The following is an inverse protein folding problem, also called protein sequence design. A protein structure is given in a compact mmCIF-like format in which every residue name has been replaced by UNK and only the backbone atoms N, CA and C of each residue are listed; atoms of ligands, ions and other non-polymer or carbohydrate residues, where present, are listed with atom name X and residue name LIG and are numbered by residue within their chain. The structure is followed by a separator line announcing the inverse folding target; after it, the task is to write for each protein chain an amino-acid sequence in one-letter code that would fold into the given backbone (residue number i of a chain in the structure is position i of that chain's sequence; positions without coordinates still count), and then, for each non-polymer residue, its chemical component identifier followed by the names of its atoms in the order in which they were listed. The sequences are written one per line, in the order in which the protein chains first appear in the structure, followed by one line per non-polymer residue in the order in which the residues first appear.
data_IF_225169750729
#
_entry.id   IF_225169750729
#
_cell.length_a   1.000
_cell.length_b   1.000
_cell.length_c   1.000
_cell.angle_alpha   90.00
_cell.angle_beta   90.00
_cell.angle_gamma   90.00
#
_symmetry.space_group_name_H-M   'P 1'
#
loop_
_entity.id
_entity.type
_entity.pdbx_description
1 polymer ?
#
# COMPACT_ATOMS: atom_id res chain seq x y z
N UNK A 1 8.68 16.87 -15.61
CA UNK A 1 8.30 16.17 -14.24
C UNK A 1 8.51 15.08 -14.17
N UNK A 2 9.40 14.14 -13.67
CA UNK A 2 9.31 12.83 -12.87
C UNK A 2 7.99 13.14 -11.59
N UNK A 3 6.79 12.52 -12.18
CA UNK A 3 6.02 12.51 -10.84
C UNK A 3 6.58 11.75 -9.82
N UNK A 4 6.71 12.53 -8.54
CA UNK A 4 7.54 11.42 -7.43
C UNK A 4 6.73 10.38 -6.78
N UNK A 5 6.66 9.00 -7.89
CA UNK A 5 5.80 8.04 -7.70
C UNK A 5 6.13 7.54 -6.23
N UNK A 6 7.14 7.82 -5.43
CA UNK A 6 6.44 7.99 -3.67
C UNK A 6 6.22 8.50 -3.25
N UNK A 7 6.26 10.13 -3.12
CA UNK A 7 4.79 10.78 -3.22
C UNK A 7 3.48 10.18 -3.29
N UNK A 8 3.45 9.88 -4.61
CA UNK A 8 2.04 9.23 -5.12
C UNK A 8 1.51 8.07 -4.30
N UNK A 9 2.39 7.28 -3.88
CA UNK A 9 2.54 6.11 -3.21
C UNK A 9 1.84 6.39 -1.46
N UNK A 10 2.46 7.45 -1.00
CA UNK A 10 2.39 8.23 -0.04
C UNK A 10 0.72 8.71 0.29
N UNK A 11 0.89 9.52 -0.81
CA UNK A 11 -0.47 10.09 -0.87
C UNK A 11 -1.80 8.53 -1.15
N UNK A 12 -1.75 7.70 -1.85
CA UNK A 12 -2.64 6.14 -1.95
C UNK A 12 -3.21 5.93 -0.38
N UNK A 13 -1.86 5.61 0.07
CA UNK A 13 -1.83 4.97 1.67
C UNK A 13 -2.32 5.94 2.68
N UNK A 14 -1.88 6.93 2.56
CA UNK A 14 -1.81 7.90 3.85
C UNK A 14 -2.38 8.71 3.98
N UNK A 15 -3.36 9.65 2.73
CA UNK A 15 -3.93 10.90 2.61
C UNK A 15 -5.14 10.58 3.26
N UNK A 16 -5.44 11.76 4.43
CA UNK A 16 -6.63 11.13 5.65
C UNK A 16 -7.86 11.37 5.12
N UNK A 17 -8.35 11.91 3.87
CA UNK A 17 -9.40 11.69 3.73
C UNK A 17 -9.75 10.40 2.75
N UNK A 18 -9.02 10.27 2.00
CA UNK A 18 -8.91 9.30 1.06
C UNK A 18 -7.35 8.06 0.70
N UNK A 19 -6.96 8.09 2.03
CA UNK A 19 -5.62 6.88 1.63
C UNK A 19 -6.30 5.39 2.68
N UNK A 20 -5.79 4.53 1.70
CA UNK A 20 -6.20 3.05 2.04
C UNK A 20 -5.65 2.82 3.25
N UNK A 21 -5.04 2.96 3.79
CA UNK A 21 -4.37 2.96 5.41
C UNK A 21 -5.94 3.63 6.58
N UNK A 22 -5.76 5.13 6.00
CA UNK A 22 -6.53 5.75 6.67
C UNK A 22 -7.94 5.03 6.11
N UNK A 23 -8.72 4.93 5.74
CA UNK A 23 -9.42 4.81 5.34
C UNK A 23 -10.22 2.98 6.02
N UNK A 24 -9.16 2.13 6.06
CA UNK A 24 -8.91 0.78 6.90
C UNK A 24 -9.14 1.39 8.19
N UNK A 25 -8.47 2.07 8.79
CA UNK A 25 -8.27 2.39 10.21
C UNK A 25 -9.77 3.23 10.69
N UNK A 26 -10.52 3.92 9.87
CA UNK A 26 -11.67 4.48 10.30
C UNK A 26 -12.81 3.51 10.06
N UNK A 27 -12.35 2.72 9.68
CA UNK A 27 -13.64 1.34 9.43
C UNK A 27 -14.41 1.79 7.76
N UNK A 28 -14.24 2.13 7.10
CA UNK A 28 -14.50 2.69 5.99
C UNK A 28 -14.68 1.64 5.09
N UNK A 29 -13.56 0.57 5.08
CA UNK A 29 -13.91 -0.91 4.22
C UNK A 29 -12.15 -0.83 3.54
N UNK A 30 -12.26 -1.93 2.79
CA UNK A 30 -12.08 -2.10 1.63
C UNK A 30 -12.33 -0.89 -0.04
N UNK A 31 -11.57 -0.28 -0.17
CA UNK A 31 -11.18 0.19 -1.38
C UNK A 31 -10.28 -0.96 -2.67
N UNK A 32 -11.56 -1.77 -3.36
CA UNK A 32 -10.57 -2.56 -4.20
C UNK A 32 -9.77 -1.95 -5.53
N UNK A 33 -10.22 -0.65 -6.06
CA UNK A 33 -10.01 0.37 -6.99
C UNK A 33 -8.38 1.23 -6.95
N UNK A 34 -8.31 1.18 -5.14
CA UNK A 34 -7.00 1.98 -4.93
C UNK A 34 -5.69 0.74 -4.24
N UNK A 35 -6.08 -0.36 -3.63
CA UNK A 35 -5.80 -1.70 -4.39
C UNK A 35 -4.96 -2.02 -5.70
N UNK A 36 -5.63 -1.63 -6.40
CA UNK A 36 -5.27 -1.88 -7.62
C UNK A 36 -4.15 -1.30 -8.54
N UNK A 37 -4.53 0.51 -7.66
CA UNK A 37 -3.64 1.35 -7.91
C UNK A 37 -2.40 1.27 -7.68
N UNK A 38 -2.37 1.57 -6.09
CA UNK A 38 -1.21 1.18 -5.27
C UNK A 38 -0.28 0.52 -5.90
N UNK A 39 -0.98 -1.18 -6.18
CA UNK A 39 0.20 -2.01 -7.49
C UNK A 39 0.44 -1.73 -8.25
N UNK A 40 -0.08 -0.89 -9.43
CA UNK A 40 0.31 -0.83 -10.71
C UNK A 40 1.75 0.79 -10.12
N UNK A 41 1.89 1.65 -9.13
CA UNK A 41 2.55 2.31 -9.04
C UNK A 41 3.56 1.43 -7.82
N UNK A 42 3.19 0.62 -7.29
CA UNK A 42 4.64 -0.48 -6.93
C UNK A 42 5.20 -1.35 -7.94
N UNK A 43 4.52 -1.73 -9.22
CA UNK A 43 4.90 -2.03 -10.19
C UNK A 43 5.77 -0.90 -10.59
N UNK A 44 5.54 -0.04 -11.37
CA UNK A 44 6.20 0.90 -11.25
C UNK A 44 7.86 1.22 -11.07
N UNK A 45 7.57 1.37 -9.72
CA UNK A 45 8.69 1.61 -8.94
C UNK A 45 9.71 0.58 -9.10
N UNK A 46 9.61 -0.66 -8.92
CA UNK A 46 10.10 -1.66 -9.20
C UNK A 46 11.29 -1.88 -9.96
N UNK A 47 10.64 -1.49 -11.48
CA UNK A 47 10.87 -1.63 -12.48
C UNK A 47 12.13 -0.10 -13.13
N UNK A 48 11.57 0.92 -12.11
CA UNK A 48 12.69 2.15 -11.78
C UNK A 48 13.76 1.58 -11.08
N UNK A 49 13.42 0.69 -9.89
CA UNK A 49 14.56 0.37 -9.32
C UNK A 49 15.57 -0.65 -9.67
N UNK A 50 15.29 -1.44 -10.23
CA UNK A 50 15.86 -2.76 -10.50
C UNK A 50 17.15 -2.89 -11.39
N UNK A 51 17.14 -1.30 -12.08
CA UNK A 51 19.02 -1.53 -11.58
C UNK A 51 19.44 -0.27 -10.68
N UNK A 52 19.14 0.51 -9.89
CA UNK A 52 19.60 0.61 -8.93
C UNK A 52 20.22 0.33 -7.71
N UNK A 53 20.93 0.67 -7.00
CA UNK A 53 21.61 0.22 -6.06
C UNK A 53 20.79 0.43 -4.43
N UNK A 54 19.95 1.76 -4.22
CA UNK A 54 19.23 1.63 -3.40
C UNK A 54 18.17 2.16 -3.85
N UNK A 55 17.03 2.25 -2.95
CA UNK A 55 15.54 2.92 -3.42
C UNK A 55 15.47 3.89 -1.70
N UNK A 56 14.62 4.81 -2.17
CA UNK A 56 13.80 5.79 -1.31
C UNK A 56 13.94 5.36 0.01
N UNK A 57 14.23 5.91 1.21
CA UNK A 57 14.30 5.80 2.16
C UNK A 57 12.17 5.98 2.78
N UNK A 58 12.06 7.28 2.14
CA UNK A 58 10.32 7.62 2.04
C UNK A 58 9.53 6.25 1.85
N UNK A 59 9.62 5.42 0.65
CA UNK A 59 9.12 3.93 0.32
C UNK A 59 9.18 3.31 1.69
N UNK A 60 10.33 2.95 1.72
CA UNK A 60 10.73 2.10 2.69
C UNK A 60 10.14 2.32 4.09
N UNK A 61 9.80 3.31 4.26
CA UNK A 61 9.24 4.32 5.66
C UNK A 61 7.43 4.12 5.19
N UNK A 62 7.38 3.65 4.26
CA UNK A 62 5.65 3.29 3.89
C UNK A 62 5.52 2.12 3.83
N UNK A 63 6.45 1.17 3.34
CA UNK A 63 6.24 -0.11 3.24
C UNK A 63 6.53 -1.24 4.69
N UNK A 64 7.23 -0.52 5.48
CA UNK A 64 7.14 -0.87 7.18
C UNK A 64 5.43 -0.49 7.87
N UNK A 65 4.91 0.27 6.86
CA UNK A 65 3.58 0.83 7.80
C UNK A 65 2.11 -0.36 7.44
N UNK A 66 2.54 -0.92 5.92
CA UNK A 66 1.41 -1.61 5.34
C UNK A 66 0.66 -2.43 6.56
N UNK A 67 1.60 -3.15 6.46
CA UNK A 67 1.68 -4.88 7.04
C UNK A 67 0.60 -4.57 8.20
N UNK A 68 1.46 -4.03 9.48
CA UNK A 68 1.54 -3.72 10.63
C UNK A 68 0.00 -3.01 11.38
N UNK A 69 -0.70 -2.17 9.89
CA UNK A 69 -1.54 -1.39 10.35
C UNK A 69 -2.34 -1.47 9.63
N UNK A 70 -3.14 -2.88 8.16
CA UNK A 70 -3.75 -3.38 7.64
C UNK A 70 -3.95 -4.57 8.76
N UNK A 71 -3.19 -5.24 9.49
CA UNK A 71 -3.42 -6.01 10.23
C UNK A 71 -4.26 -5.97 11.50
N UNK A 72 -3.50 -4.60 11.99
CA UNK A 72 -4.44 -3.97 13.04
C UNK A 72 -5.49 -3.41 12.98
N UNK A 73 -5.97 -3.42 11.62
CA UNK A 73 -7.61 -2.86 11.66
C UNK A 73 -8.50 -4.05 11.35
N UNK A 74 -8.03 -5.54 11.02
CA UNK A 74 -9.33 -6.90 10.88
C UNK A 74 -10.19 -6.74 12.01
N UNK A 75 -9.64 -6.63 13.65
CA UNK A 75 -10.71 -6.33 14.24
C UNK A 75 -12.15 -5.66 14.42
N UNK A 76 -12.08 -4.53 12.92
CA UNK A 76 -13.56 -3.59 12.94
C UNK A 76 -13.62 -4.25 12.55
N UNK A 77 -13.47 -5.66 11.18
CA UNK A 77 -14.67 -5.89 10.09
C UNK A 77 -14.60 -7.32 10.21
N UNK A 78 -16.00 -7.67 9.62
CA UNK A 78 -16.48 -8.69 9.50
C UNK A 78 -15.59 -9.82 9.12
N UNK A 79 -15.94 -11.29 9.36
CA UNK A 79 -14.59 -12.18 8.66
C UNK A 79 -14.76 -12.12 7.23
N UNK A 80 -15.87 -12.13 6.39
CA UNK A 80 -15.65 -11.89 5.10
C UNK A 80 -14.69 -10.62 4.76
N UNK A 81 -15.07 -9.62 5.40
CA UNK A 81 -14.55 -8.45 5.07
C UNK A 81 -12.91 -8.55 5.65
N UNK A 82 -12.60 -8.95 6.76
CA UNK A 82 -11.31 -9.80 6.95
C UNK A 82 -10.36 -10.73 6.07
N UNK A 83 -11.00 -11.29 5.09
CA UNK A 83 -10.21 -12.17 4.18
C UNK A 83 -10.06 -11.20 2.83
N UNK A 84 -11.00 -10.55 2.66
CA UNK A 84 -10.89 -9.56 1.56
C UNK A 84 -9.37 -8.34 1.88
N UNK A 85 -9.88 -7.99 3.17
CA UNK A 85 -8.05 -6.78 3.56
C UNK A 85 -7.10 -8.37 3.18
N UNK A 86 -6.73 -9.28 3.65
CA UNK A 86 -6.03 -10.25 3.92
C UNK A 86 -5.41 -10.25 2.56
N UNK A 87 -6.32 -11.04 1.80
CA UNK A 87 -5.86 -11.01 -0.10
C UNK A 87 -4.76 -9.41 -0.47
N UNK A 88 -5.67 -8.67 0.18
CA UNK A 88 -5.41 -7.19 -0.37
C UNK A 88 -3.69 -6.74 0.04
N UNK A 89 -3.63 -7.10 0.92
CA UNK A 89 -2.53 -6.96 2.17
C UNK A 89 -1.50 -8.37 0.89
N UNK A 90 -2.12 -9.37 1.36
CA UNK A 90 -1.11 -10.27 0.30
C UNK A 90 -0.16 -9.55 -0.75
N UNK A 91 -1.10 -9.31 -1.53
CA UNK A 91 -1.20 -8.79 -3.24
C UNK A 91 -0.41 -7.72 -3.02
N UNK A 92 -0.31 -6.00 -2.37
CA UNK A 92 0.12 -5.19 -2.08
C UNK A 92 1.76 -5.93 -1.67
N UNK A 93 1.93 -6.81 -0.79
CA UNK A 93 2.98 -7.58 -0.31
C UNK A 93 4.12 -8.22 -1.60
N UNK A 94 3.58 -8.99 -1.94
CA UNK A 94 4.00 -9.25 -3.47
C UNK A 94 4.54 -8.28 -4.33
N UNK A 95 3.74 -7.12 -4.33
CA UNK A 95 4.58 -5.75 -5.12
C UNK A 95 6.14 -5.43 -4.42
N UNK A 96 5.78 -4.82 -3.28
CA UNK A 96 6.69 -4.43 -2.78
C UNK A 96 8.03 -5.27 -2.42
N UNK A 97 7.79 -6.62 -2.46
CA UNK A 97 8.89 -7.53 -2.45
C UNK A 97 9.55 -7.19 -3.60
N UNK A 98 8.81 -7.09 -4.75
CA UNK A 98 9.19 -7.16 -5.98
C UNK A 98 10.02 -5.58 -6.06
N UNK A 99 9.91 -4.54 -4.95
CA UNK A 99 10.38 -3.43 -4.94
C UNK A 99 11.63 -3.26 -4.17
N UNK A 100 12.19 -4.51 -3.52
CA UNK A 100 13.57 -4.88 -2.15
C UNK A 100 14.26 -5.42 -3.22
#
# INVERSE_FOLDING_TARGET
MKNDLVKYLGDLLLNQDDGLLSKLRIGEGLDKSKVDEICSILTQLAIEWENDDKISKEAVDYFIHIDPVMNATLSRYSEKQQAEIIIALDTIMDKVRNCL
#
